data_IF_198788204961
#
_entry.id   IF_198788204961
#
_cell.length_a   1.000
_cell.length_b   1.000
_cell.length_c   1.000
_cell.angle_alpha   90.00
_cell.angle_beta   90.00
_cell.angle_gamma   90.00
#
_symmetry.space_group_name_H-M   'P 1'
#
loop_
_entity.id
_entity.type
_entity.pdbx_description
1 polymer ?
#
# COMPACT_ATOMS: atom_id res chain seq x y z
N UNK A 1 25.13 12.10 8.05
CA UNK A 1 24.41 11.18 7.61
C UNK A 1 23.23 11.96 7.34
N UNK A 2 22.81 11.69 6.30
CA UNK A 2 21.49 12.24 5.72
C UNK A 2 20.01 12.04 6.63
N UNK A 3 19.43 12.50 6.88
CA UNK A 3 17.88 12.09 7.97
C UNK A 3 17.35 11.22 6.44
N UNK A 4 17.17 9.94 6.24
CA UNK A 4 16.90 9.56 5.56
C UNK A 4 15.48 8.79 5.22
N UNK A 5 14.54 9.72 6.44
CA UNK A 5 13.37 9.11 7.00
C UNK A 5 12.52 9.94 5.93
N UNK A 6 11.68 8.99 5.07
CA UNK A 6 10.72 9.18 4.43
C UNK A 6 9.41 10.22 5.24
N UNK A 7 8.98 11.28 4.62
CA UNK A 7 8.58 12.10 5.25
C UNK A 7 7.05 11.25 5.02
N UNK A 8 5.64 12.03 5.80
CA UNK A 8 4.24 11.43 5.97
C UNK A 8 3.69 11.41 4.62
N UNK A 9 3.65 12.32 3.80
CA UNK A 9 3.10 12.44 2.37
C UNK A 9 3.66 11.42 1.56
N UNK A 10 4.76 11.20 1.75
CA UNK A 10 5.46 10.12 0.80
C UNK A 10 5.32 8.53 1.58
N UNK A 11 4.66 8.72 2.61
CA UNK A 11 4.41 7.03 3.28
C UNK A 11 2.81 7.00 3.07
N UNK A 12 2.33 8.09 2.87
CA UNK A 12 0.59 7.64 2.84
C UNK A 12 0.50 8.00 1.05
N UNK A 13 1.16 8.26 0.36
CA UNK A 13 1.41 8.56 -1.02
C UNK A 13 1.26 6.84 -1.67
N UNK A 14 2.54 6.29 -1.16
CA UNK A 14 3.10 4.99 -1.06
C UNK A 14 1.88 3.90 -1.14
N UNK A 15 0.94 4.10 -0.02
CA UNK A 15 -0.12 3.18 0.18
C UNK A 15 -1.21 3.27 -0.54
N UNK A 16 -1.77 4.46 -0.66
CA UNK A 16 -2.47 4.86 -1.90
C UNK A 16 -2.19 4.18 -3.60
N UNK A 17 -0.73 4.27 -3.69
CA UNK A 17 -0.64 3.42 -4.97
C UNK A 17 -0.55 1.77 -4.45
N UNK A 18 0.00 1.41 -3.42
CA UNK A 18 -0.10 0.08 -3.50
C UNK A 18 -1.46 -0.40 -3.11
N UNK A 19 -2.55 0.36 -2.10
CA UNK A 19 -4.05 0.23 -2.30
C UNK A 19 -4.50 -0.25 -3.80
N UNK A 20 -4.52 -0.52 -4.76
CA UNK A 20 -4.25 -0.56 -6.10
C UNK A 20 -4.37 -1.92 -6.66
N UNK A 21 -3.67 -2.93 -5.53
CA UNK A 21 -3.64 -4.02 -5.83
C UNK A 21 -4.49 -4.92 -6.44
N UNK A 22 -4.87 -5.41 -7.44
CA UNK A 22 -5.81 -6.10 -7.54
C UNK A 22 -6.31 -7.48 -6.58
N UNK A 23 -7.77 -7.53 -6.08
CA UNK A 23 -8.05 -8.12 -5.04
C UNK A 23 -9.44 -8.92 -5.38
N UNK A 24 -9.70 -9.76 -4.45
CA UNK A 24 -10.85 -10.54 -4.25
C UNK A 24 -12.35 -9.47 -4.01
N UNK A 25 -13.15 -9.37 -4.59
CA UNK A 25 -14.58 -8.36 -4.24
C UNK A 25 -13.71 -6.92 -4.06
N UNK A 26 -12.69 -6.30 -3.63
CA UNK A 26 -12.16 -5.14 -3.42
C UNK A 26 -12.92 -5.26 -1.99
N UNK A 27 -11.87 -6.51 -1.31
CA UNK A 27 -12.20 -6.34 0.13
C UNK A 27 -10.84 -5.76 0.56
N UNK A 28 -9.85 -5.10 0.24
CA UNK A 28 -8.55 -4.74 0.72
C UNK A 28 -8.30 -4.98 2.16
N UNK A 29 -8.32 -6.04 3.35
CA UNK A 29 -8.32 -6.54 3.93
C UNK A 29 -6.69 -6.20 4.95
N UNK A 30 -6.47 -5.28 4.59
CA UNK A 30 -5.12 -4.34 5.42
C UNK A 30 -5.48 -3.54 6.33
N UNK A 31 -4.48 -3.71 7.34
CA UNK A 31 -4.54 -1.97 8.14
C UNK A 31 -2.78 -1.79 7.92
N UNK A 32 -2.36 -0.92 7.55
CA UNK A 32 -1.00 -0.33 7.79
C UNK A 32 -0.69 0.57 9.38
N UNK A 33 -0.29 0.37 9.71
CA UNK A 33 1.04 0.73 10.90
C UNK A 33 2.25 1.43 10.36
N UNK A 34 2.59 2.39 10.81
CA UNK A 34 4.14 3.02 10.63
C UNK A 34 4.48 3.28 12.17
N UNK A 35 5.80 2.30 12.45
CA UNK A 35 6.46 2.49 13.07
C UNK A 35 7.75 2.94 13.53
N UNK A 36 8.42 3.75 13.71
CA UNK A 36 9.89 4.19 13.38
C UNK A 36 10.21 4.42 12.15
N UNK A 37 11.08 3.68 11.39
CA UNK A 37 11.66 3.25 10.15
C UNK A 37 10.80 2.12 9.38
N UNK A 38 10.14 1.43 9.89
CA UNK A 38 9.11 0.12 9.68
C UNK A 38 7.59 0.62 8.58
N UNK A 39 7.30 0.15 8.06
CA UNK A 39 5.64 0.00 7.80
C UNK A 39 5.16 -1.08 7.31
N UNK A 40 4.15 -1.82 8.01
CA UNK A 40 3.73 -2.78 8.29
C UNK A 40 2.52 -2.77 7.67
N UNK A 41 2.02 -3.68 6.71
CA UNK A 41 0.09 -4.29 6.45
C UNK A 41 0.15 -5.62 7.52
N UNK A 42 -1.03 -5.40 8.20
CA UNK A 42 -1.72 -6.24 9.26
C UNK A 42 -3.08 -6.88 8.54
N UNK A 43 -3.18 -8.06 8.39
CA UNK A 43 -4.51 -8.27 8.10
C UNK A 43 -5.67 -7.82 8.67
N UNK A 44 -6.98 -6.65 8.51
CA UNK A 44 -7.69 -6.56 9.24
C UNK A 44 -8.76 -7.48 8.93
N UNK A 45 -9.21 -7.88 10.43
CA UNK A 45 -10.54 -9.75 10.60
C UNK A 45 -11.77 -9.11 9.98
N UNK A 46 -11.71 -7.45 10.23
CA UNK A 46 -13.17 -6.83 10.18
C UNK A 46 -13.40 -6.62 8.24
N UNK A 47 -12.88 -6.93 7.58
CA UNK A 47 -13.00 -6.80 5.98
C UNK A 47 -12.70 -8.81 5.41
N UNK A 48 -12.48 -9.53 6.36
CA UNK A 48 -12.83 -10.95 5.88
C UNK A 48 -14.13 -11.07 5.01
N UNK A 49 -14.21 -11.83 4.28
CA UNK A 49 -15.29 -11.90 3.44
C UNK A 49 -15.48 -14.00 4.32
N UNK A 50 -17.09 -13.67 3.96
CA UNK A 50 -17.68 -15.12 4.21
C UNK A 50 -17.10 -16.54 3.16
N UNK A 51 -17.11 -15.89 2.11
CA UNK A 51 -16.58 -16.59 1.04
C UNK A 51 -14.81 -16.98 1.36
N UNK A 52 -14.09 -16.66 1.89
CA UNK A 52 -12.96 -17.01 1.74
C UNK A 52 -12.84 -17.42 3.44
N UNK A 53 -13.11 -18.81 3.30
CA UNK A 53 -13.39 -18.84 4.64
C UNK A 53 -12.01 -19.66 5.35
N UNK A 54 -11.31 -19.97 4.18
CA UNK A 54 -9.87 -19.81 4.98
C UNK A 54 -8.50 -19.08 5.43
N UNK A 55 -9.30 -17.74 4.80
CA UNK A 55 -8.79 -16.56 4.48
C UNK A 55 -7.13 -16.44 3.76
N UNK A 56 -7.41 -17.47 3.02
CA UNK A 56 -5.66 -17.61 2.12
C UNK A 56 -6.24 -16.59 1.37
N UNK A 57 -7.19 -16.30 0.48
CA UNK A 57 -7.37 -14.94 -0.40
C UNK A 57 -7.15 -13.96 0.74
N UNK A 58 -7.31 -13.81 1.88
CA UNK A 58 -6.86 -12.39 2.23
C UNK A 58 -5.49 -12.21 2.68
N UNK A 59 -4.96 -13.56 3.28
CA UNK A 59 -3.28 -13.29 3.61
C UNK A 59 -2.55 -13.18 1.62
N UNK A 60 -3.46 -13.38 0.49
CA UNK A 60 -2.61 -13.41 -0.33
C UNK A 60 -2.74 -11.78 -1.32
N UNK A 61 -4.13 -11.08 -0.75
CA UNK A 61 -4.12 -9.74 -0.78
C UNK A 61 -3.17 -8.97 -0.33
N UNK A 62 -3.01 -9.25 1.39
CA UNK A 62 -1.97 -8.99 1.60
C UNK A 62 -0.41 -8.54 1.47
N UNK A 63 -0.02 -9.97 0.99
CA UNK A 63 1.09 -10.41 -0.08
C UNK A 63 0.67 -9.16 -1.51
N UNK A 64 -0.25 -8.87 -2.16
CA UNK A 64 -0.26 -8.47 -3.05
C UNK A 64 -0.22 -7.14 -2.91
N UNK A 65 -0.21 -6.37 -2.03
CA UNK A 65 -0.53 -5.00 -1.34
C UNK A 65 0.83 -4.52 -0.96
N UNK A 66 1.94 -5.52 -0.17
CA UNK A 66 3.20 -5.49 0.07
C UNK A 66 3.97 -5.23 -1.84
N UNK A 67 3.48 -6.21 -2.41
CA UNK A 67 4.38 -6.03 -3.65
C UNK A 67 4.23 -4.79 -4.56
N UNK A 68 3.17 -4.29 -4.72
CA UNK A 68 2.51 -3.34 -5.11
C UNK A 68 2.56 -1.78 -4.48
N UNK A 69 3.42 -1.73 -3.51
CA UNK A 69 4.20 -0.65 -2.79
C UNK A 69 5.22 -0.03 -3.83
N UNK A 70 5.00 1.06 -3.99
CA UNK A 70 6.23 1.55 -4.95
C UNK A 70 7.94 1.60 -4.36
N UNK A 71 8.73 1.22 -4.41
CA UNK A 71 10.32 1.62 -4.13
C UNK A 71 10.04 2.93 -3.54
N UNK A 72 11.07 2.94 -2.21
CA UNK A 72 11.57 3.83 -1.66
C UNK A 72 12.62 5.10 -2.18
N UNK A 73 12.21 5.32 -3.56
CA UNK A 73 13.28 6.31 -4.21
C UNK A 73 12.60 7.26 -4.10
N UNK A 74 13.20 8.22 -4.05
CA UNK A 74 12.63 10.09 -4.63
C UNK A 74 12.27 9.75 -6.28
N UNK A 75 11.32 10.59 -6.20
CA UNK A 75 11.08 10.62 -7.64
C UNK A 75 10.53 12.41 -7.95
N UNK A 76 10.79 12.55 -9.29
CA UNK A 76 10.83 13.78 -9.81
C UNK A 76 9.73 14.38 -9.59
N UNK A 77 8.86 15.36 -9.46
CA UNK A 77 7.75 16.02 -9.09
C UNK A 77 7.01 16.11 -10.16
N UNK A 78 5.31 15.32 -10.34
CA UNK A 78 4.65 15.08 -10.93
C UNK A 78 4.04 16.48 -12.48
N UNK A 79 4.62 17.23 -11.66
CA UNK A 79 4.37 18.56 -12.79
C UNK A 79 5.49 18.32 -13.97
N UNK A 80 6.60 18.10 -13.77
CA UNK A 80 7.61 17.65 -14.73
C UNK A 80 7.66 17.05 -15.51
N UNK A 81 6.96 15.67 -15.39
CA UNK A 81 6.35 14.29 -15.88
C UNK A 81 5.76 14.01 -16.53
N UNK A 82 4.22 14.42 -15.74
CA UNK A 82 2.90 14.41 -16.38
C UNK A 82 2.36 15.51 -16.82
N UNK A 83 1.62 15.77 -17.98
CA UNK A 83 0.86 16.80 -18.70
C UNK A 83 -0.15 16.19 -19.01
N UNK A 84 -1.55 16.85 -17.90
CA UNK A 84 -3.24 16.29 -18.65
C UNK A 84 -2.86 17.27 -19.77
N UNK A 85 -3.74 16.81 -20.99
CA UNK A 85 -4.09 17.49 -21.83
C UNK A 85 -5.31 17.06 -21.18
N UNK A 86 -6.38 18.33 -21.37
CA UNK A 86 -7.83 18.32 -21.08
C UNK A 86 -8.38 18.07 -22.30
#
# INVERSE_FOLDING_TARGET
MLDTVLDTPTIENAIELAGRAPLLYNSQPWRWAAEGSRLEPTLDPTRLLRADRSMREAHISCGAVLDHLPPPTPRRPLADVLRLNR
#
